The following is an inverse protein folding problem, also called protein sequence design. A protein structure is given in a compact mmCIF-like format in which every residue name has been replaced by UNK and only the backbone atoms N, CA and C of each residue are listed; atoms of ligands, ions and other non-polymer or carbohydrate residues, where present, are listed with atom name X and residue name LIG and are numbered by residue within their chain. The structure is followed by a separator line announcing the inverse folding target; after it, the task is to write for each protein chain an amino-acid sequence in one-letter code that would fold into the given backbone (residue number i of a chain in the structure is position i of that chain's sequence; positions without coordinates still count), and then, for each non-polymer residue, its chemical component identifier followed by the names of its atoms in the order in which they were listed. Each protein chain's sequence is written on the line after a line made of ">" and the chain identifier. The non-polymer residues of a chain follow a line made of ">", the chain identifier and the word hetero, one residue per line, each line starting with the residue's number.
data_IF_417500761860
#
_entry.id   IF_417500761860
#
_cell.length_a   1.000
_cell.length_b   1.000
_cell.length_c   1.000
_cell.angle_alpha   90.00
_cell.angle_beta   90.00
_cell.angle_gamma   90.00
#
_symmetry.space_group_name_H-M   'P 1'
#
loop_
_entity.id
_entity.type
_entity.pdbx_description
1 polymer ?
#
# COMPACT_ATOMS: atom_id res chain seq x y z
N UNK A 1 -10.98 17.20 -10.81
CA UNK A 1 -10.05 15.91 -10.17
C UNK A 1 -9.83 16.35 -9.00
N UNK A 2 -9.95 15.99 -7.93
CA UNK A 2 -9.48 16.27 -6.58
C UNK A 2 -8.12 15.30 -6.79
N UNK A 3 -6.95 15.58 -6.42
CA UNK A 3 -5.80 15.22 -5.93
C UNK A 3 -5.48 15.15 -4.77
N UNK A 4 -4.94 14.18 -3.87
CA UNK A 4 -4.98 14.21 -2.39
C UNK A 4 -3.24 13.74 -2.47
N UNK A 5 -2.75 14.65 -1.28
CA UNK A 5 -1.16 14.21 -1.42
C UNK A 5 -0.83 14.07 0.01
N UNK A 6 -0.26 13.03 0.50
CA UNK A 6 0.29 12.69 2.16
C UNK A 6 2.24 12.86 1.69
N UNK A 7 2.54 13.01 3.09
CA UNK A 7 3.82 12.98 3.15
C UNK A 7 4.49 12.21 4.50
N UNK A 8 4.96 11.44 4.86
CA UNK A 8 5.72 10.69 5.89
C UNK A 8 7.46 10.66 5.80
N UNK A 9 7.70 11.72 7.38
CA UNK A 9 9.59 11.19 6.99
C UNK A 9 10.01 10.23 7.51
N UNK A 10 11.11 9.34 7.23
CA UNK A 10 11.56 8.35 7.82
C UNK A 10 13.19 7.95 7.83
N UNK A 11 13.70 8.08 8.93
CA UNK A 11 14.85 8.16 9.15
C UNK A 11 15.88 6.93 8.72
N UNK A 12 15.37 6.48 7.43
CA UNK A 12 16.35 5.17 7.22
C UNK A 12 16.85 5.95 5.91
N UNK A 13 18.13 5.23 5.33
CA UNK A 13 18.48 5.16 3.88
C UNK A 13 17.96 5.32 2.72
N UNK A 14 17.60 5.97 1.63
CA UNK A 14 16.75 6.33 0.64
C UNK A 14 16.04 4.56 0.29
N UNK A 15 17.33 3.86 -0.01
CA UNK A 15 17.23 2.53 -0.71
C UNK A 15 16.37 1.56 0.38
N UNK A 16 16.53 1.86 1.64
CA UNK A 16 15.65 1.27 2.55
C UNK A 16 14.27 1.39 2.80
N UNK A 17 14.27 2.85 2.59
CA UNK A 17 12.66 3.13 2.43
C UNK A 17 12.59 2.70 1.24
N UNK A 18 12.68 2.57 -0.48
CA UNK A 18 12.34 2.46 -1.13
C UNK A 18 12.07 1.07 -1.58
N UNK A 19 13.28 -0.04 -0.74
CA UNK A 19 12.67 -1.63 -0.83
C UNK A 19 11.98 -1.96 0.02
N UNK A 20 11.42 -1.47 0.96
CA UNK A 20 10.06 -1.76 1.77
C UNK A 20 9.12 -1.24 1.19
N UNK A 21 8.77 0.03 0.15
CA UNK A 21 7.89 0.56 -0.41
C UNK A 21 7.41 -0.19 -1.30
N UNK A 22 8.09 -1.23 -2.31
CA UNK A 22 8.29 -2.27 -2.68
C UNK A 22 7.81 -3.66 -2.98
N UNK A 23 7.61 -3.77 -1.42
CA UNK A 23 6.92 -5.36 -1.04
C UNK A 23 6.08 -4.39 -0.47
N UNK A 24 4.74 -4.29 -1.29
CA UNK A 24 3.27 -4.24 -1.09
C UNK A 24 2.72 -5.41 -0.10
N UNK A 25 2.86 -6.57 -0.23
CA UNK A 25 2.31 -7.20 0.86
C UNK A 25 2.44 -7.44 2.41
N UNK A 26 3.63 -6.43 2.29
CA UNK A 26 3.93 -6.27 4.17
C UNK A 26 3.19 -5.02 4.49
N UNK A 27 2.52 -4.38 3.49
CA UNK A 27 1.74 -3.25 4.09
C UNK A 27 0.91 -3.31 5.14
N UNK A 28 -0.47 -4.32 5.31
CA UNK A 28 -0.60 -4.27 6.41
C UNK A 28 -0.34 -4.43 7.59
N UNK A 29 0.73 -4.73 7.77
CA UNK A 29 1.70 -4.69 9.20
C UNK A 29 1.43 -2.88 9.49
N UNK A 30 1.83 -2.11 8.88
CA UNK A 30 1.91 -0.64 9.10
C UNK A 30 0.82 0.28 8.77
N UNK A 31 -0.08 -0.07 7.94
CA UNK A 31 -1.08 0.69 7.07
C UNK A 31 -2.50 0.23 7.93
N UNK A 32 -3.42 0.60 8.43
CA UNK A 32 -4.58 -0.23 9.11
C UNK A 32 -5.67 0.03 8.41
N UNK A 33 -5.57 1.09 7.35
CA UNK A 33 -6.76 0.75 6.40
C UNK A 33 -6.27 -0.19 5.17
N UNK A 34 -5.66 -0.99 5.35
CA UNK A 34 -5.32 -2.13 4.79
C UNK A 34 -5.00 -3.22 5.01
N UNK A 35 -6.06 -4.28 4.89
CA UNK A 35 -6.27 -5.97 5.56
C UNK A 35 -5.07 -6.96 4.81
N UNK A 36 -5.43 -6.91 3.26
CA UNK A 36 -4.27 -7.54 2.14
C UNK A 36 -4.25 -7.15 1.25
N UNK A 37 -3.13 -7.58 0.64
CA UNK A 37 -2.50 -7.10 -1.03
C UNK A 37 -1.87 -8.69 -0.75
N UNK A 38 -2.30 -8.85 -2.22
CA UNK A 38 -1.65 -10.10 -3.21
C UNK A 38 -1.15 -9.69 -4.43
N UNK A 39 -0.01 -9.84 -4.21
CA UNK A 39 0.70 -9.65 -5.91
C UNK A 39 0.66 -10.88 -7.25
N UNK A 40 -0.20 -10.27 -7.97
CA UNK A 40 -1.05 -11.56 -8.78
C UNK A 40 0.07 -11.63 -9.94
N UNK A 41 0.84 -10.54 -10.40
CA UNK A 41 1.94 -10.70 -11.35
C UNK A 41 3.10 -9.71 -10.91
N UNK A 42 3.95 -9.55 -11.91
CA UNK A 42 4.96 -8.86 -11.55
C UNK A 42 5.03 -6.86 -11.48
N UNK A 43 3.47 -6.79 -12.48
CA UNK A 43 2.93 -5.40 -12.57
C UNK A 43 1.52 -5.36 -11.65
N UNK A 44 0.95 -6.42 -11.27
CA UNK A 44 -0.47 -6.20 -11.02
C UNK A 44 -0.56 -7.05 -9.53
N UNK A 45 -1.48 -6.20 -8.74
CA UNK A 45 -1.47 -6.14 -6.95
C UNK A 45 -2.99 -6.13 -6.82
N UNK A 46 -3.24 -7.41 -6.31
CA UNK A 46 -4.87 -6.98 -5.31
C UNK A 46 -5.12 -6.36 -3.93
N UNK A 47 -5.85 -5.58 -3.84
CA UNK A 47 -6.03 -4.62 -2.40
C UNK A 47 -7.56 -5.18 -1.94
N UNK A 48 -7.39 -5.46 -0.87
CA UNK A 48 -8.29 -5.65 0.14
C UNK A 48 -7.98 -4.28 1.08
N UNK A 49 -9.04 -3.26 1.68
CA UNK A 49 -8.72 -2.61 2.34
C UNK A 49 -10.37 -1.82 2.91
N UNK A 50 -10.01 -1.32 4.16
CA UNK A 50 -11.34 -1.00 4.72
C UNK A 50 -11.03 0.54 4.80
N UNK A 51 -12.25 1.24 4.04
CA UNK A 51 -12.36 2.68 4.26
C UNK A 51 -13.95 3.02 4.84
N UNK A 52 -13.37 3.56 6.13
CA UNK A 52 -14.50 4.47 6.58
C UNK A 52 -15.79 3.34 7.61
N UNK A 53 -15.51 1.58 7.92
CA UNK A 53 -16.14 1.02 8.08
C UNK A 53 -16.81 0.11 6.93
N UNK A 54 -16.32 0.10 5.55
CA UNK A 54 -16.73 -0.54 4.66
C UNK A 54 -15.22 -1.21 3.93
N UNK A 55 -15.61 -2.33 3.72
CA UNK A 55 -14.67 -3.03 2.87
C UNK A 55 -14.43 -2.77 1.57
N UNK A 56 -13.52 -2.29 0.94
CA UNK A 56 -13.09 -2.16 -0.66
C UNK A 56 -12.29 -3.09 -1.17
N UNK A 57 -12.57 -3.84 -2.39
CA UNK A 57 -11.84 -4.50 -3.23
C UNK A 57 -11.40 -3.71 -4.49
N UNK A 58 -10.01 -4.25 -4.94
CA UNK A 58 -9.71 -3.17 -6.33
C UNK A 58 -8.07 -4.20 -6.85
N UNK A 59 -8.86 -3.92 -8.06
CA UNK A 59 -6.90 -4.27 -8.51
C UNK A 59 -6.12 -2.95 -8.80
N UNK A 60 -4.90 -3.23 -8.56
CA UNK A 60 -3.87 -2.18 -9.23
C UNK A 60 -2.54 -2.56 -10.36
N UNK A 61 -2.22 -1.64 -11.10
CA UNK A 61 -1.13 -2.31 -11.57
C UNK A 61 -0.44 -0.67 -12.08
#
# INVERSE_FOLDING_TARGET
>A
MSQVEESVEVDVPVRTAYNQWTQFESFPHFMEGVERIEQRTDTMTHWVAKVGGVTKEFEAE
#
